data_IF_839094115623
#
_entry.id   IF_839094115623
#
_cell.length_a   1.000
_cell.length_b   1.000
_cell.length_c   1.000
_cell.angle_alpha   90.00
_cell.angle_beta   90.00
_cell.angle_gamma   90.00
#
_symmetry.space_group_name_H-M   'P 1'
#
loop_
_entity.id
_entity.type
_entity.pdbx_description
1 polymer ?
#
# COMPACT_ATOMS: atom_id res chain seq x y z
N UNK A 1 -24.42 62.48 -20.23
CA UNK A 1 -23.41 61.63 -20.48
C UNK A 1 -22.49 61.41 -19.31
N UNK A 2 -22.96 59.98 -18.51
CA UNK A 2 -22.03 59.48 -17.68
C UNK A 2 -21.36 58.14 -18.01
N UNK A 3 -19.65 58.36 -18.14
CA UNK A 3 -19.37 56.84 -18.13
C UNK A 3 -19.26 56.07 -16.97
N UNK A 4 -19.84 54.87 -16.92
CA UNK A 4 -19.53 53.87 -15.66
C UNK A 4 -18.13 53.12 -16.08
N UNK A 5 -17.34 53.62 -15.98
CA UNK A 5 -15.64 52.62 -16.06
C UNK A 5 -16.25 51.82 -14.80
N UNK A 6 -16.71 50.29 -15.54
CA UNK A 6 -16.55 48.97 -14.81
C UNK A 6 -14.97 48.49 -14.59
N UNK A 7 -14.47 49.01 -13.49
CA UNK A 7 -13.48 48.19 -13.12
C UNK A 7 -13.62 46.96 -12.44
N UNK A 8 -13.66 45.74 -13.29
CA UNK A 8 -13.13 44.34 -12.97
C UNK A 8 -12.10 44.21 -11.80
N UNK A 9 -12.08 44.19 -10.47
CA UNK A 9 -10.98 43.72 -9.83
C UNK A 9 -10.84 41.94 -10.31
N UNK A 10 -10.09 41.78 -10.77
CA UNK A 10 -9.91 40.32 -11.26
C UNK A 10 -9.44 39.62 -9.82
N UNK A 11 -10.08 39.42 -8.40
CA UNK A 11 -10.22 38.69 -7.66
C UNK A 11 -9.39 37.46 -7.71
N UNK A 12 -8.32 37.58 -7.87
CA UNK A 12 -7.36 36.22 -7.63
C UNK A 12 -7.53 35.26 -6.33
N UNK A 13 -8.00 33.98 -7.51
CA UNK A 13 -8.58 32.99 -6.14
C UNK A 13 -7.28 32.50 -5.60
N UNK A 14 -7.67 32.60 -4.04
CA UNK A 14 -6.44 32.05 -2.92
C UNK A 14 -6.52 30.67 -2.96
N UNK A 15 -7.23 29.69 -3.54
CA UNK A 15 -7.48 28.42 -3.51
C UNK A 15 -6.08 27.83 -4.16
N UNK A 16 -5.19 28.28 -5.17
CA UNK A 16 -4.13 28.18 -5.71
C UNK A 16 -2.83 28.37 -4.91
N UNK A 17 -2.77 29.28 -4.31
CA UNK A 17 -1.53 29.71 -3.71
C UNK A 17 -1.16 28.41 -2.45
N UNK A 18 -2.22 27.87 -2.17
CA UNK A 18 -2.38 26.87 -0.60
C UNK A 18 -1.28 25.28 -1.25
N UNK A 19 -2.08 25.38 -2.67
CA UNK A 19 -1.59 23.29 -3.03
C UNK A 19 -0.22 23.75 -3.65
N UNK A 20 1.09 24.95 -4.26
CA UNK A 20 2.18 24.89 -4.82
C UNK A 20 2.69 24.89 -3.15
N UNK A 21 2.39 25.62 -2.26
CA UNK A 21 3.24 25.40 -0.75
C UNK A 21 3.73 24.10 -0.78
N UNK A 22 2.47 23.41 -0.50
CA UNK A 22 2.98 22.06 -0.44
C UNK A 22 3.34 20.90 -1.09
N UNK A 23 3.66 21.36 -2.56
CA UNK A 23 4.93 21.00 -3.50
C UNK A 23 5.69 21.45 -2.88
N UNK A 24 6.39 22.66 -3.08
CA UNK A 24 7.95 23.01 -2.69
C UNK A 24 8.45 22.46 -1.71
N UNK A 25 7.65 22.46 -0.21
CA UNK A 25 8.34 22.12 0.65
C UNK A 25 8.23 20.61 0.86
N UNK A 26 7.59 19.41 0.32
CA UNK A 26 7.90 18.20 0.03
C UNK A 26 9.07 18.23 -1.39
N UNK A 27 9.17 18.69 -2.06
CA UNK A 27 10.48 18.70 -3.25
C UNK A 27 11.72 18.76 -2.52
N UNK A 28 11.72 19.91 -1.72
CA UNK A 28 12.85 20.41 -0.74
C UNK A 28 13.42 19.35 0.47
N UNK A 29 11.82 18.51 0.67
CA UNK A 29 12.17 17.34 1.77
C UNK A 29 12.96 16.18 1.05
N UNK A 30 12.62 15.78 0.43
CA UNK A 30 12.95 15.06 -1.25
C UNK A 30 14.38 15.48 -0.67
N UNK A 31 15.51 16.73 -2.00
CA UNK A 31 16.55 16.94 -1.99
C UNK A 31 17.29 17.17 -1.13
N UNK A 32 16.65 17.28 0.29
CA UNK A 32 17.36 17.23 1.72
C UNK A 32 17.60 15.56 2.01
N UNK A 33 16.83 15.24 1.71
CA UNK A 33 17.03 13.77 2.22
C UNK A 33 18.18 13.11 1.31
N UNK A 34 18.55 13.15 -0.16
CA UNK A 34 19.30 12.69 -1.27
C UNK A 34 20.72 13.49 -0.89
N UNK A 35 20.32 14.55 -0.85
CA UNK A 35 21.93 15.28 -0.30
C UNK A 35 22.36 14.74 0.78
N UNK A 36 21.57 14.46 2.60
CA UNK A 36 21.95 13.75 3.45
C UNK A 36 22.99 12.11 2.67
N UNK A 37 22.27 11.51 2.29
CA UNK A 37 22.20 10.33 1.84
C UNK A 37 23.46 10.04 1.06
N UNK A 38 24.38 11.28 -0.04
CA UNK A 38 25.31 11.50 -0.91
C UNK A 38 26.49 11.65 0.21
N UNK A 39 26.03 12.84 1.05
CA UNK A 39 27.19 13.03 2.08
C UNK A 39 27.26 11.96 2.72
N UNK A 40 26.52 11.13 3.67
CA UNK A 40 26.92 9.86 3.77
C UNK A 40 27.47 8.65 3.39
N UNK A 41 26.90 8.60 1.91
CA UNK A 41 27.71 7.73 1.20
C UNK A 41 29.46 7.97 1.03
N UNK A 42 29.67 9.43 0.44
CA UNK A 42 31.20 10.33 0.68
C UNK A 42 31.61 9.85 1.79
N UNK A 43 31.41 10.18 2.95
CA UNK A 43 31.50 10.15 4.39
C UNK A 43 32.05 8.86 4.38
N UNK A 44 31.30 7.73 4.24
CA UNK A 44 32.03 6.22 4.17
C UNK A 44 32.67 5.56 3.21
N UNK A 45 32.79 6.03 1.93
CA UNK A 45 33.99 5.73 1.02
C UNK A 45 35.07 6.22 1.61
N UNK A 46 35.23 7.27 2.30
CA UNK A 46 36.49 8.43 2.58
C UNK A 46 37.18 7.72 3.57
N UNK A 47 36.05 6.99 4.54
CA UNK A 47 36.48 6.39 6.27
C UNK A 47 37.02 4.77 5.40
N UNK A 48 36.29 4.02 4.66
CA UNK A 48 36.63 3.06 4.09
C UNK A 48 37.61 2.57 2.52
N UNK A 49 38.94 3.21 2.88
CA UNK A 49 40.44 2.93 1.46
C UNK A 49 40.11 1.53 0.95
N UNK A 50 39.76 0.32 1.77
CA UNK A 50 40.65 -0.78 1.41
C UNK A 50 39.38 -1.66 0.46
N UNK A 51 38.14 -0.85 0.22
CA UNK A 51 36.72 -1.37 -0.28
C UNK A 51 37.06 -1.08 -2.20
N UNK A 52 36.83 -2.64 -2.50
CA UNK A 52 36.73 -2.21 -4.12
C UNK A 52 36.18 -1.50 -5.15
N UNK A 53 36.86 -0.79 -5.73
CA UNK A 53 35.95 0.25 -6.02
C UNK A 53 34.57 -0.05 -7.10
N UNK A 54 34.82 -1.36 -7.24
CA UNK A 54 33.51 -1.57 -8.05
C UNK A 54 32.31 -1.93 -7.08
N UNK A 55 32.40 -2.58 -5.69
CA UNK A 55 31.61 -2.49 -5.06
C UNK A 55 30.98 -1.47 -4.54
N UNK A 56 31.88 -0.45 -4.02
CA UNK A 56 31.47 1.10 -3.68
C UNK A 56 30.68 1.89 -4.50
N UNK A 57 30.50 1.60 -5.99
CA UNK A 57 30.40 2.51 -7.04
C UNK A 57 28.66 1.77 -7.05
N UNK A 58 28.48 0.01 -7.06
CA UNK A 58 27.32 -0.54 -6.52
C UNK A 58 26.48 -0.04 -5.68
N UNK A 59 27.40 -0.15 -4.53
CA UNK A 59 26.69 0.48 -3.41
C UNK A 59 25.96 1.98 -3.29
N UNK A 60 26.76 2.30 -3.72
CA UNK A 60 26.55 4.43 -4.26
C UNK A 60 25.09 4.09 -4.79
N UNK A 61 25.25 3.64 -5.66
CA UNK A 61 23.98 3.31 -6.96
C UNK A 61 22.78 3.02 -6.65
N UNK A 62 23.53 1.67 -5.80
CA UNK A 62 22.37 1.39 -5.07
C UNK A 62 21.07 2.09 -3.99
N UNK A 63 22.03 2.69 -3.22
CA UNK A 63 21.82 3.39 -2.10
C UNK A 63 20.73 4.28 -2.69
N UNK A 64 21.18 5.65 -3.50
CA UNK A 64 20.99 6.51 -4.20
C UNK A 64 19.41 6.49 -4.74
N UNK A 65 19.52 5.12 -5.63
CA UNK A 65 18.57 4.80 -6.39
C UNK A 65 16.78 4.50 -5.37
N UNK A 66 17.77 3.28 -4.31
CA UNK A 66 16.27 3.33 -3.22
C UNK A 66 16.05 4.51 -2.62
N UNK A 67 16.92 5.40 -1.77
CA UNK A 67 15.98 6.56 -1.10
C UNK A 67 15.39 7.35 -2.22
N UNK A 68 15.77 8.06 -3.63
CA UNK A 68 15.39 8.51 -4.25
C UNK A 68 13.65 7.68 -4.96
N UNK A 69 13.66 7.06 -4.93
CA UNK A 69 12.57 5.96 -5.11
C UNK A 69 11.59 5.95 -4.09
N UNK A 70 12.07 5.30 -2.80
CA UNK A 70 11.17 5.18 -1.68
C UNK A 70 11.14 6.98 -1.36
N UNK A 71 11.80 7.60 -1.22
CA UNK A 71 11.88 9.04 -0.67
C UNK A 71 10.63 10.08 -1.19
N UNK A 72 10.66 9.72 -2.71
CA UNK A 72 9.38 9.63 -3.68
C UNK A 72 8.08 9.57 -3.33
N UNK A 73 7.84 8.30 -3.19
CA UNK A 73 7.09 7.37 -3.05
C UNK A 73 6.07 8.06 -1.95
N UNK A 74 6.91 7.72 -0.52
CA UNK A 74 6.43 8.43 0.53
C UNK A 74 6.12 10.13 0.70
N UNK A 75 6.53 10.91 0.07
CA UNK A 75 6.29 12.38 -0.23
C UNK A 75 5.19 12.32 -0.81
N UNK A 76 5.28 11.91 -2.19
CA UNK A 76 4.53 12.29 -3.35
C UNK A 76 3.48 11.60 -3.31
N UNK A 77 3.10 10.47 -2.47
CA UNK A 77 1.79 9.50 -2.45
C UNK A 77 0.85 9.59 -3.36
N UNK A 78 0.27 10.87 -3.03
CA UNK A 78 -0.83 11.32 -3.33
C UNK A 78 -0.76 12.08 -5.04
N UNK A 79 0.15 12.30 -5.66
CA UNK A 79 0.28 12.17 -7.13
C UNK A 79 0.12 11.32 -8.23
N UNK A 80 0.25 12.40 -9.31
CA UNK A 80 0.18 11.40 -10.82
C UNK A 80 1.13 10.54 -10.83
N UNK A 81 1.57 9.40 -11.03
CA UNK A 81 2.50 8.43 -11.25
C UNK A 81 3.14 9.10 -12.38
N UNK A 82 3.16 9.66 -13.42
CA UNK A 82 3.71 10.40 -14.40
C UNK A 82 4.99 11.37 -13.53
N UNK A 83 4.42 12.14 -12.45
CA UNK A 83 5.46 13.09 -11.83
C UNK A 83 5.69 12.70 -10.99
N UNK A 84 5.67 11.73 -10.29
CA UNK A 84 6.42 10.45 -9.31
C UNK A 84 7.57 10.45 -10.17
N UNK A 85 7.67 9.41 -11.26
CA UNK A 85 8.57 9.34 -11.71
C UNK A 85 9.74 10.07 -13.13
N UNK A 86 9.22 11.51 -12.89
CA UNK A 86 9.63 12.52 -13.43
C UNK A 86 10.66 13.20 -12.21
N UNK A 87 9.68 13.45 -10.63
CA UNK A 87 10.52 13.61 -9.68
C UNK A 87 11.79 12.48 -9.25
N UNK A 88 11.70 11.44 -9.17
CA UNK A 88 12.16 10.30 -8.75
C UNK A 88 13.92 10.35 -10.05
N UNK A 89 13.55 10.50 -11.11
CA UNK A 89 14.73 10.92 -12.11
C UNK A 89 15.36 11.58 -11.90
N UNK A 90 14.38 13.02 -11.92
CA UNK A 90 15.39 14.30 -11.07
C UNK A 90 16.14 14.44 -10.00
N UNK A 91 15.44 13.45 -9.00
CA UNK A 91 16.37 13.82 -7.76
C UNK A 91 17.67 12.32 -7.85
N UNK A 92 17.34 11.21 -8.50
CA UNK A 92 18.70 10.42 -9.38
C UNK A 92 19.76 11.19 -9.85
N UNK A 93 19.62 11.78 -11.12
CA UNK A 93 20.29 12.89 -11.74
C UNK A 93 20.88 13.60 -10.89
N UNK A 94 19.96 14.35 -9.85
CA UNK A 94 20.96 15.49 -8.92
C UNK A 94 21.86 15.06 -7.73
N UNK A 95 21.35 13.45 -7.20
CA UNK A 95 22.06 12.62 -6.45
C UNK A 95 23.48 12.27 -7.16
N UNK A 96 23.24 12.19 -8.61
CA UNK A 96 24.86 11.43 -9.31
C UNK A 96 25.52 12.38 -9.67
N UNK A 97 25.07 14.01 -10.07
CA UNK A 97 25.38 14.65 -10.59
C UNK A 97 27.12 15.47 -9.19
N UNK A 98 25.79 15.71 -7.31
CA UNK A 98 26.49 15.78 -6.63
C UNK A 98 27.39 15.40 -5.82
N UNK A 99 27.21 13.76 -5.96
CA UNK A 99 27.93 12.37 -5.46
C UNK A 99 29.46 12.87 -6.48
N UNK A 100 29.39 13.12 -7.88
CA UNK A 100 30.75 13.27 -8.77
C UNK A 100 31.38 14.37 -8.04
N UNK A 101 30.38 15.27 -8.15
CA UNK A 101 31.43 16.87 -7.65
C UNK A 101 32.02 16.55 -6.67
N UNK A 102 31.80 15.85 -5.79
CA UNK A 102 32.23 15.89 -4.15
C UNK A 102 33.30 14.56 -4.22
N UNK A 103 33.55 13.70 -5.05
CA UNK A 103 33.98 12.25 -5.40
C UNK A 103 35.43 12.58 -6.38
N UNK A 104 35.31 14.02 -7.06
CA UNK A 104 35.97 14.61 -8.45
C UNK A 104 35.94 13.19 -9.58
N UNK A 105 34.69 12.90 -9.61
CA UNK A 105 34.42 11.89 -10.91
C UNK A 105 34.78 10.35 -10.34
N UNK A 106 35.41 9.98 -9.04
CA UNK A 106 35.56 8.62 -8.83
C UNK A 106 34.11 7.90 -8.91
N UNK A 107 33.17 8.22 -8.32
CA UNK A 107 31.85 8.25 -7.54
C UNK A 107 30.53 8.81 -8.24
N UNK A 108 29.85 8.16 -9.19
CA UNK A 108 28.48 9.04 -10.08
C UNK A 108 29.14 9.70 -11.39
N UNK A 109 28.20 10.29 -11.74
CA UNK A 109 28.52 11.17 -13.22
C UNK A 109 29.70 12.16 -12.97
N UNK A 110 30.48 12.33 -13.95
CA UNK A 110 31.53 13.68 -13.95
C UNK A 110 30.63 14.92 -13.68
N UNK A 111 31.64 16.04 -13.05
CA UNK A 111 31.17 17.11 -13.20
C UNK A 111 30.94 17.34 -15.21
N UNK A 112 29.29 17.11 -15.45
CA UNK A 112 28.89 17.74 -16.81
C UNK A 112 29.55 18.88 -17.11
N UNK A 113 30.53 18.49 -18.25
CA UNK A 113 31.46 20.13 -18.77
C UNK A 113 30.63 21.30 -18.36
N UNK A 114 30.28 22.19 -17.53
CA UNK A 114 29.64 23.26 -17.22
C UNK A 114 30.82 24.05 -17.56
N UNK A 115 30.42 24.87 -18.85
CA UNK A 115 31.36 25.31 -19.76
C UNK A 115 32.03 26.31 -19.17
N UNK A 116 33.25 27.04 -18.91
CA UNK A 116 33.65 27.17 -17.99
C UNK A 116 33.06 28.57 -17.54
N UNK A 117 32.56 29.31 -19.02
CA UNK A 117 31.66 30.59 -18.71
C UNK A 117 30.49 30.39 -17.82
N UNK A 118 29.75 28.96 -17.33
CA UNK A 118 28.74 28.94 -16.59
C UNK A 118 29.49 29.22 -15.15
N UNK A 119 30.63 28.48 -14.93
CA UNK A 119 31.13 28.46 -13.65
C UNK A 119 31.37 30.22 -13.06
N UNK A 120 31.71 30.87 -14.23
CA UNK A 120 32.23 32.36 -14.07
C UNK A 120 30.61 32.61 -13.42
N UNK A 121 29.69 32.78 -14.42
CA UNK A 121 28.38 33.13 -13.85
C UNK A 121 27.89 32.91 -12.50
N UNK A 122 28.29 31.55 -12.00
CA UNK A 122 27.68 30.84 -10.78
C UNK A 122 28.38 31.71 -9.92
N UNK A 123 29.80 31.82 -10.01
CA UNK A 123 30.77 32.63 -9.24
C UNK A 123 30.64 34.15 -8.75
N UNK A 124 29.42 34.70 -9.60
CA UNK A 124 29.23 35.55 -9.97
C UNK A 124 27.59 36.17 -9.10
N UNK A 125 26.81 34.97 -8.62
CA UNK A 125 25.78 35.17 -7.68
C UNK A 125 26.27 35.33 -6.48
N UNK A 126 25.48 36.65 -6.13
CA UNK A 126 25.61 36.56 -4.56
C UNK A 126 24.14 36.72 -3.77
N UNK A 127 24.40 36.13 -2.60
CA UNK A 127 23.37 35.24 -2.01
C UNK A 127 22.73 36.73 -1.32
N UNK A 128 22.18 37.20 -2.04
CA UNK A 128 21.21 38.48 -1.43
C UNK A 128 19.82 37.87 -1.80
N UNK A 129 19.16 38.69 -1.31
CA UNK A 129 17.67 39.07 -1.52
C UNK A 129 16.93 38.76 -2.82
N UNK A 130 17.98 39.27 -3.81
CA UNK A 130 17.80 39.45 -5.54
C UNK A 130 17.94 38.19 -5.80
N UNK A 131 18.31 37.05 -5.08
CA UNK A 131 18.79 35.50 -5.78
C UNK A 131 17.38 35.13 -6.47
N UNK A 132 16.27 35.28 -6.25
CA UNK A 132 14.99 35.01 -6.85
C UNK A 132 14.78 35.35 -8.31
N UNK A 133 15.24 36.67 -8.52
CA UNK A 133 14.83 37.29 -9.72
C UNK A 133 16.03 37.18 -10.79
N UNK A 134 17.45 36.83 -9.93
CA UNK A 134 18.82 35.82 -11.32
C UNK A 134 18.51 34.94 -11.08
N UNK A 135 17.46 34.32 -10.35
CA UNK A 135 17.64 32.44 -10.64
C UNK A 135 16.24 32.48 -11.90
N UNK A 136 15.47 33.44 -11.77
CA UNK A 136 14.89 33.16 -12.62
C UNK A 136 14.81 34.27 -14.12
N UNK A 137 16.08 35.02 -14.18
CA UNK A 137 17.06 35.70 -15.04
C UNK A 137 18.16 34.98 -15.81
N UNK A 138 18.76 33.72 -15.20
CA UNK A 138 19.24 32.59 -15.51
C UNK A 138 18.29 32.02 -16.55
N UNK A 139 18.28 32.33 -17.65
CA UNK A 139 17.40 31.36 -18.89
C UNK A 139 18.33 30.36 -18.77
N UNK A 140 18.84 29.38 -17.89
CA UNK A 140 19.62 27.64 -18.23
C UNK A 140 18.56 27.08 -19.08
N UNK A 141 18.96 26.97 -20.09
CA UNK A 141 18.90 26.05 -21.29
C UNK A 141 19.22 24.78 -20.61
N UNK A 142 17.46 24.03 -19.90
CA UNK A 142 18.44 22.82 -19.42
C UNK A 142 18.78 21.55 -20.51
N UNK A 143 17.97 22.28 -21.58
CA UNK A 143 18.75 21.19 -23.16
C UNK A 143 20.39 21.55 -23.26
N UNK A 144 20.46 22.49 -22.75
CA UNK A 144 22.15 22.61 -23.16
C UNK A 144 23.17 22.28 -22.06
N UNK A 145 22.48 22.83 -20.58
CA UNK A 145 22.73 21.87 -19.40
C UNK A 145 23.76 20.44 -19.12
N UNK A 146 22.70 19.81 -19.54
CA UNK A 146 23.05 18.68 -20.20
C UNK A 146 23.58 17.83 -21.21
N UNK A 147 24.29 18.40 -21.39
CA UNK A 147 24.96 17.60 -22.98
C UNK A 147 25.35 16.23 -22.65
N UNK A 148 23.77 15.09 -22.89
CA UNK A 148 24.50 13.79 -23.01
C UNK A 148 25.57 13.39 -24.07
N UNK A 149 25.85 13.91 -24.81
CA UNK A 149 26.82 13.14 -26.17
C UNK A 149 28.00 13.18 -26.04
N UNK A 150 28.93 13.99 -24.39
CA UNK A 150 30.02 13.39 -23.90
C UNK A 150 29.43 12.33 -22.85
N UNK A 151 28.67 11.79 -22.55
CA UNK A 151 28.79 11.31 -21.14
C UNK A 151 29.50 9.61 -21.65
N UNK A 152 30.21 9.61 -20.63
CA UNK A 152 30.84 8.27 -21.01
C UNK A 152 30.21 6.96 -20.99
N UNK A 153 30.38 6.06 -21.41
CA UNK A 153 29.08 4.27 -21.19
C UNK A 153 29.42 3.80 -19.63
N UNK A 154 30.29 4.51 -19.00
CA UNK A 154 30.31 4.33 -17.35
C UNK A 154 29.31 4.79 -16.74
N UNK A 155 29.12 6.53 -17.05
CA UNK A 155 27.89 7.26 -16.65
C UNK A 155 26.61 6.74 -17.02
N UNK A 156 26.70 6.14 -18.31
CA UNK A 156 25.38 5.74 -18.78
C UNK A 156 25.11 4.52 -17.90
N UNK A 157 25.87 3.84 -17.85
CA UNK A 157 25.45 2.69 -16.90
C UNK A 157 25.24 2.58 -15.39
N UNK A 158 25.67 3.69 -14.82
CA UNK A 158 25.44 4.26 -13.24
C UNK A 158 24.22 4.98 -13.51
N UNK A 159 23.71 5.52 -14.31
CA UNK A 159 22.73 6.55 -14.14
C UNK A 159 21.23 5.70 -14.27
N UNK A 160 21.88 4.36 -16.06
CA UNK A 160 20.71 3.22 -15.96
C UNK A 160 20.48 2.20 -14.89
N UNK A 161 21.34 1.80 -13.97
CA UNK A 161 21.28 1.09 -12.65
C UNK A 161 20.60 1.65 -11.61
N UNK A 162 20.85 3.35 -11.05
CA UNK A 162 20.76 3.86 -10.25
C UNK A 162 18.90 4.34 -10.20
N UNK A 163 18.68 4.32 -12.22
CA UNK A 163 17.27 4.82 -12.29
C UNK A 163 16.29 3.16 -12.04
N UNK A 164 17.02 2.09 -12.37
CA UNK A 164 16.27 0.85 -12.58
C UNK A 164 16.23 0.65 -10.80
N UNK A 165 17.04 0.87 -10.57
CA UNK A 165 16.73 0.33 -8.48
C UNK A 165 15.49 1.28 -8.18
N UNK A 166 15.79 2.59 -8.48
CA UNK A 166 14.55 3.61 -8.47
C UNK A 166 13.61 3.40 -9.13
N UNK A 167 13.00 2.91 -9.53
CA UNK A 167 12.01 2.54 -9.96
C UNK A 167 11.53 1.05 -9.76
N UNK A 168 12.20 0.29 -9.36
CA UNK A 168 11.86 -1.06 -8.96
C UNK A 168 11.42 -0.21 -7.30
N UNK A 169 12.20 0.13 -6.39
CA UNK A 169 11.81 0.57 -5.12
C UNK A 169 10.83 1.49 -4.89
N UNK A 170 10.50 2.38 -6.22
CA UNK A 170 8.68 2.86 -6.41
C UNK A 170 7.99 1.37 -6.52
N UNK A 171 8.32 0.64 -7.55
CA UNK A 171 7.19 -0.37 -7.72
C UNK A 171 7.07 -1.40 -7.03
N UNK A 172 7.85 -1.51 -5.80
CA UNK A 172 8.30 -2.69 -5.48
C UNK A 172 6.66 -3.19 -4.23
N UNK A 173 6.37 -1.60 -3.85
CA UNK A 173 5.33 -1.67 -2.51
C UNK A 173 3.65 -1.72 -3.14
N UNK A 174 3.72 -1.16 -4.87
CA UNK A 174 2.44 -1.07 -5.70
C UNK A 174 1.61 -2.81 -5.06
N UNK A 175 1.12 -2.47 -3.92
CA UNK A 175 0.11 -3.29 -3.28
C UNK A 175 -0.26 -4.37 -4.41
N UNK A 176 0.40 -5.54 -4.74
CA UNK A 176 0.13 -6.30 -5.42
C UNK A 176 -1.44 -6.43 -4.79
N UNK A 177 -2.66 -5.82 -5.64
CA UNK A 177 -3.66 -5.99 -5.25
C UNK A 177 -3.95 -7.31 -4.61
N UNK A 178 -4.29 -7.64 -3.13
CA UNK A 178 -4.87 -8.60 -2.68
C UNK A 178 -5.71 -9.33 -3.51
N UNK A 179 -5.22 -10.38 -4.26
CA UNK A 179 -6.38 -11.45 -5.23
C UNK A 179 -7.33 -11.60 -3.87
N UNK A 180 -7.80 -11.02 -3.33
CA UNK A 180 -8.89 -11.36 -2.37
C UNK A 180 -9.12 -13.16 -3.61
N UNK A 181 -8.69 -13.80 -3.15
CA UNK A 181 -9.47 -15.22 -3.71
C UNK A 181 -10.29 -15.12 -3.05
N UNK A 182 -11.19 -15.04 -4.13
CA UNK A 182 -12.64 -14.93 -3.96
C UNK A 182 -12.68 -16.56 -4.00
N UNK A 183 -12.71 -17.35 -2.32
CA UNK A 183 -12.92 -18.50 -2.44
C UNK A 183 -14.67 -18.63 -2.51
N UNK A 184 -14.95 -18.84 -3.97
CA UNK A 184 -15.85 -19.27 -4.80
C UNK A 184 -16.62 -20.19 -2.99
N UNK A 185 -17.44 -20.09 -2.85
CA UNK A 185 -17.86 -19.66 -1.27
C UNK A 185 -18.99 -21.72 -1.90
N UNK A 186 -18.20 -22.08 -1.64
CA UNK A 186 -18.54 -23.81 -1.11
C UNK A 186 -19.63 -23.84 -1.27
N UNK A 187 -20.86 -23.61 -1.88
CA UNK A 187 -22.04 -23.54 -2.01
C UNK A 187 -22.77 -24.60 -0.28
N UNK A 188 -23.08 -23.60 0.59
CA UNK A 188 -24.24 -24.31 1.57
C UNK A 188 -25.05 -25.00 0.56
N UNK A 189 -25.25 -26.14 0.66
CA UNK A 189 -26.69 -26.39 0.34
C UNK A 189 -27.65 -26.45 1.86
N UNK A 190 -28.09 -25.56 1.59
CA UNK A 190 -28.76 -25.55 2.31
C UNK A 190 -29.65 -26.75 2.98
N UNK A 191 -29.42 -27.40 3.72
CA UNK A 191 -30.13 -28.54 4.17
C UNK A 191 -31.22 -28.05 5.00
N UNK A 192 -32.45 -27.75 3.74
CA UNK A 192 -34.09 -26.99 4.28
C UNK A 192 -34.35 -28.53 5.10
N UNK A 193 -33.92 -28.20 6.54
CA UNK A 193 -34.82 -28.56 7.45
C UNK A 193 -36.15 -28.11 7.79
N UNK A 194 -36.51 -29.50 6.98
CA UNK A 194 -38.20 -29.29 6.85
C UNK A 194 -39.00 -29.47 8.27
N UNK A 195 -39.33 -28.60 9.01
CA UNK A 195 -39.77 -27.94 10.56
C UNK A 195 -40.89 -28.99 10.65
N UNK A 196 -40.71 -30.98 10.82
CA UNK A 196 -41.45 -31.63 11.35
C UNK A 196 -42.28 -31.29 12.61
N UNK A 197 -43.05 -30.45 12.84
CA UNK A 197 -44.24 -30.25 13.95
C UNK A 197 -45.06 -31.55 13.93
N UNK A 198 -45.27 -31.85 15.32
CA UNK A 198 -45.93 -33.12 15.81
C UNK A 198 -45.37 -34.19 16.46
N UNK A 199 -44.55 -34.30 17.37
CA UNK A 199 -45.12 -35.11 18.20
C UNK A 199 -45.35 -34.68 19.30
N UNK A 200 -46.78 -34.92 19.39
CA UNK A 200 -47.11 -34.77 21.53
C UNK A 200 -46.49 -35.71 22.08
N UNK A 201 -45.86 -35.54 23.16
CA UNK A 201 -45.79 -36.89 24.30
C UNK A 201 -46.51 -35.91 25.22
N UNK A 202 -46.84 -36.68 25.73
CA UNK A 202 -47.66 -36.57 26.99
C UNK A 202 -47.30 -36.45 28.48
N UNK A 203 -46.88 -35.52 29.51
CA UNK A 203 -46.86 -35.76 31.03
C UNK A 203 -47.39 -36.79 31.15
N UNK A 204 -46.04 -37.46 32.45
CA UNK A 204 -46.18 -38.29 33.22
C UNK A 204 -45.20 -38.07 34.72
N UNK A 205 -46.03 -37.73 35.36
CA UNK A 205 -44.91 -37.89 36.77
C UNK A 205 -44.39 -38.83 37.88
N UNK A 206 -43.40 -38.31 38.91
CA UNK A 206 -43.19 -38.85 39.60
C UNK A 206 -42.40 -40.45 39.63
N UNK A 207 -41.11 -40.42 39.80
CA UNK A 207 -40.44 -41.54 40.82
C UNK A 207 -38.83 -41.80 40.79
N UNK A 208 -38.84 -41.43 42.39
CA UNK A 208 -37.91 -41.71 42.77
C UNK A 208 -36.24 -42.52 41.77
N UNK A 209 -35.35 -41.96 42.80
CA UNK A 209 -33.98 -42.80 43.22
C UNK A 209 -33.68 -43.93 42.50
N UNK A 210 -31.70 -43.54 41.93
CA UNK A 210 -31.07 -44.53 41.85
C UNK A 210 -29.92 -44.16 41.28
N UNK A 211 -29.18 -44.40 42.49
CA UNK A 211 -27.62 -44.18 42.68
C UNK A 211 -27.25 -45.58 41.29
N UNK A 212 -26.12 -45.13 40.51
CA UNK A 212 -25.59 -45.98 39.51
C UNK A 212 -24.52 -45.09 38.77
N UNK A 213 -22.98 -45.09 39.32
CA UNK A 213 -21.83 -45.86 38.89
C UNK A 213 -21.29 -45.50 37.89
N UNK A 214 -19.72 -44.43 37.80
CA UNK A 214 -19.27 -43.98 36.94
C UNK A 214 -18.50 -45.06 35.73
N UNK A 215 -18.93 -44.05 34.35
CA UNK A 215 -17.68 -45.40 33.35
C UNK A 215 -16.71 -44.08 32.85
N UNK A 216 -15.79 -44.72 33.26
CA UNK A 216 -14.39 -43.66 32.59
C UNK A 216 -14.72 -43.70 30.90
N UNK A 217 -14.87 -42.84 30.41
CA UNK A 217 -14.72 -42.36 28.85
C UNK A 217 -13.48 -42.71 28.61
N UNK A 218 -12.88 -43.44 27.48
CA UNK A 218 -12.05 -44.32 27.08
C UNK A 218 -10.94 -43.32 26.22
N UNK A 219 -10.40 -42.05 26.35
CA UNK A 219 -9.57 -41.68 25.22
C UNK A 219 -8.40 -41.90 23.94
N UNK A 220 -8.71 -43.30 23.81
CA UNK A 220 -7.71 -43.36 22.64
C UNK A 220 -8.43 -44.07 21.59
N UNK A 221 -8.78 -43.54 20.66
CA UNK A 221 -8.94 -44.11 18.81
C UNK A 221 -7.70 -43.48 18.34
N UNK A 222 -6.81 -44.25 18.09
CA UNK A 222 -5.85 -44.01 16.87
C UNK A 222 -6.23 -44.13 15.36
N UNK A 223 -6.20 -42.58 14.38
CA UNK A 223 -6.78 -42.48 13.12
C UNK A 223 -5.95 -43.76 12.76
N UNK A 224 -6.65 -43.94 11.70
CA UNK A 224 -6.23 -45.37 10.61
C UNK A 224 -6.58 -44.61 9.45
N UNK A 225 -5.41 -44.64 8.53
CA UNK A 225 -5.29 -43.71 7.28
C UNK A 225 -6.14 -44.74 6.36
N UNK A 226 -7.39 -44.13 5.89
CA UNK A 226 -8.41 -43.86 4.76
C UNK A 226 -7.90 -43.75 3.94
N UNK A 227 -7.50 -44.56 2.67
CA UNK A 227 -6.61 -43.98 0.78
C UNK A 227 -7.80 -43.16 0.55
N UNK A 228 -6.92 -42.54 -0.31
CA UNK A 228 -7.54 -41.54 -0.98
C UNK A 228 -8.43 -41.88 -2.35
N UNK A 229 -9.57 -41.76 -2.48
CA UNK A 229 -10.19 -41.51 -3.87
C UNK A 229 -9.71 -40.71 -5.12
N UNK A 230 -9.30 -40.92 -6.50
CA UNK A 230 -9.02 -40.55 -7.02
C UNK A 230 -10.31 -40.83 -8.58
N UNK A 231 -10.26 -39.25 -8.88
CA UNK A 231 -11.00 -39.27 -9.94
C UNK A 231 -10.68 -39.24 -11.28
N UNK A 232 -10.79 -40.40 -11.58
CA UNK A 232 -10.98 -40.18 -13.23
C UNK A 232 -11.53 -39.46 -14.07
N UNK A 233 -11.63 -38.57 -14.37
CA UNK A 233 -12.47 -37.60 -15.52
C UNK A 233 -12.45 -38.08 -16.63
N UNK A 234 -12.79 -38.80 -17.46
CA UNK A 234 -12.69 -39.66 -18.80
C UNK A 234 -12.39 -38.56 -19.80
N UNK A 235 -11.70 -37.55 -20.23
CA UNK A 235 -12.36 -37.33 -21.91
C UNK A 235 -12.55 -37.69 -22.76
N UNK A 236 -14.26 -37.68 -23.34
CA UNK A 236 -14.50 -38.03 -24.99
C UNK A 236 -15.45 -36.87 -25.30
N UNK A 237 -15.50 -35.89 -26.20
CA UNK A 237 -15.87 -35.72 -26.80
C UNK A 237 -15.53 -34.14 -27.61
N UNK A 238 -14.86 -34.44 -28.45
CA UNK A 238 -15.20 -33.98 -30.26
C UNK A 238 -16.50 -33.31 -30.37
N UNK A 239 -15.57 -32.04 -30.58
CA UNK A 239 -16.53 -30.77 -31.45
C UNK A 239 -15.25 -29.73 -32.42
N UNK A 240 -16.22 -30.04 -33.82
CA UNK A 240 -15.65 -30.09 -35.10
C UNK A 240 -14.81 -28.52 -35.33
N UNK A 241 -13.68 -28.31 -35.97
CA UNK A 241 -13.34 -26.99 -36.24
C UNK A 241 -14.11 -26.68 -38.00
N UNK A 242 -14.37 -25.29 -37.08
CA UNK A 242 -14.80 -24.63 -38.84
C UNK A 242 -15.07 -23.58 -38.29
N UNK A 243 -15.26 -22.60 -38.80
CA UNK A 243 -15.45 -20.59 -38.91
C UNK A 243 -14.76 -19.90 -38.28
N UNK A 244 -13.74 -19.30 -38.85
CA UNK A 244 -13.41 -17.73 -39.06
C UNK A 244 -14.34 -17.29 -39.19
N UNK A 245 -15.11 -15.99 -38.13
CA UNK A 245 -15.93 -15.08 -38.30
C UNK A 245 -15.30 -13.75 -37.60
N UNK A 246 -14.51 -12.85 -37.80
CA UNK A 246 -14.43 -11.73 -37.36
C UNK A 246 -15.64 -11.44 -36.94
N UNK A 247 -15.44 -11.21 -35.22
CA UNK A 247 -16.58 -10.49 -34.66
C UNK A 247 -14.89 -9.60 -33.90
N UNK A 248 -15.72 -8.28 -34.30
CA UNK A 248 -15.36 -7.31 -33.42
C UNK A 248 -15.15 -7.53 -32.03
N UNK A 249 -14.63 -8.00 -31.44
CA UNK A 249 -14.69 -8.37 -29.54
C UNK A 249 -14.57 -6.47 -28.75
N UNK A 250 -16.35 -6.34 -28.26
CA UNK A 250 -16.43 -5.53 -27.79
C UNK A 250 -15.21 -4.98 -26.76
N UNK A 251 -14.52 -4.14 -26.97
CA UNK A 251 -13.44 -3.68 -25.94
C UNK A 251 -13.77 -3.07 -24.92
N UNK A 252 -14.45 -3.88 -23.75
CA UNK A 252 -14.63 -3.82 -22.92
C UNK A 252 -13.27 -2.95 -21.90
N UNK A 253 -14.25 -1.44 -21.95
CA UNK A 253 -14.07 -0.03 -21.20
C UNK A 253 -14.37 -1.02 -19.78
N UNK A 254 -13.02 -1.28 -19.07
CA UNK A 254 -13.10 -1.66 -17.93
C UNK A 254 -13.21 -0.14 -17.38
N UNK A 255 -14.58 -0.11 -17.53
CA UNK A 255 -15.17 1.01 -15.91
C UNK A 255 -14.97 1.04 -14.73
N UNK A 256 -13.79 1.48 -14.04
CA UNK A 256 -13.34 1.33 -12.62
C UNK A 256 -14.48 1.60 -11.88
N UNK A 257 -15.54 0.42 -12.02
CA UNK A 257 -16.51 0.40 -10.97
C UNK A 257 -15.59 0.43 -9.83
N UNK A 258 -15.34 1.37 -8.86
CA UNK A 258 -14.95 1.14 -7.60
C UNK A 258 -15.65 0.34 -6.78
N UNK A 259 -14.65 -1.02 -6.61
CA UNK A 259 -14.63 -2.01 -5.72
C UNK A 259 -15.36 -1.36 -4.42
N UNK A 260 -16.73 -1.87 -4.20
CA UNK A 260 -17.43 -1.45 -3.08
C UNK A 260 -17.01 -2.56 -2.17
N UNK A 261 -15.84 -1.81 -1.49
CA UNK A 261 -15.17 -2.28 0.07
C UNK A 261 -16.37 -2.76 1.09
N UNK A 262 -17.25 -3.40 1.20
CA UNK A 262 -17.56 -3.65 1.65
C UNK A 262 -16.88 -4.25 3.20
N UNK A 263 -16.62 -3.46 3.71
CA UNK A 263 -16.34 -3.70 5.27
C UNK A 263 -16.97 -4.36 6.13
N UNK A 264 -17.43 -5.98 5.63
CA UNK A 264 -18.15 -6.81 6.58
C UNK A 264 -17.63 -6.85 7.86
N UNK A 265 -17.49 -5.59 8.76
CA UNK A 265 -17.01 -5.96 10.50
C UNK A 265 -17.96 -6.76 10.53
N UNK A 266 -17.24 -7.91 10.90
CA UNK A 266 -17.72 -8.93 11.74
C UNK A 266 -17.92 -8.61 12.79
N UNK A 267 -18.75 -7.87 13.41
CA UNK A 267 -18.62 -8.21 15.30
C UNK A 267 -18.61 -8.81 15.59
N UNK A 268 -17.16 -9.38 16.77
CA UNK A 268 -17.19 -10.46 17.88
C UNK A 268 -17.93 -10.33 19.18
N UNK A 269 -18.98 -10.45 18.86
CA UNK A 269 -19.85 -10.46 20.46
C UNK A 269 -19.28 -11.53 21.28
N UNK A 270 -18.48 -10.65 22.79
CA UNK A 270 -18.56 -11.37 23.58
C UNK A 270 -19.30 -11.67 24.73
N UNK A 271 -18.93 -12.49 26.27
CA UNK A 271 -20.25 -12.81 26.87
C UNK A 271 -19.15 -11.63 27.56
N UNK A 272 -19.92 -10.60 28.67
CA UNK A 272 -19.35 -9.59 29.70
C UNK A 272 -18.99 -10.49 30.91
N UNK A 273 -19.69 -11.66 30.99
CA UNK A 273 -19.22 -12.72 32.43
C UNK A 273 -18.35 -13.55 32.37
N UNK A 274 -18.24 -14.48 30.93
CA UNK A 274 -17.45 -15.22 31.07
C UNK A 274 -15.78 -14.81 29.81
N UNK A 275 -16.30 -13.63 28.89
CA UNK A 275 -15.41 -13.40 28.29
C UNK A 275 -14.89 -14.08 26.61
N UNK A 276 -15.86 -15.36 26.81
CA UNK A 276 -15.96 -16.39 25.69
C UNK A 276 -17.16 -15.58 24.61
N UNK A 277 -16.57 -16.00 23.41
CA UNK A 277 -16.96 -15.52 22.24
C UNK A 277 -18.53 -16.10 22.21
N UNK A 278 -19.87 -15.12 21.82
CA UNK A 278 -21.20 -15.64 22.20
C UNK A 278 -21.40 -15.22 20.66
N UNK A 279 -22.29 -16.69 20.05
CA UNK A 279 -23.00 -16.73 18.74
C UNK A 279 -24.53 -16.76 19.25
N UNK A 280 -25.56 -16.15 18.26
CA UNK A 280 -26.60 -16.73 18.58
C UNK A 280 -27.52 -17.79 18.23
N UNK A 281 -26.26 -18.70 17.71
CA UNK A 281 -26.88 -20.49 17.64
C UNK A 281 -25.65 -20.79 18.86
N UNK A 282 -25.51 -20.39 20.13
CA UNK A 282 -24.73 -21.10 20.99
C UNK A 282 -25.20 -22.30 21.42
N UNK A 283 -24.74 -22.97 21.20
CA UNK A 283 -24.81 -24.38 22.35
C UNK A 283 -25.83 -24.57 23.92
N UNK A 284 -25.13 -24.01 24.35
CA UNK A 284 -25.46 -22.94 25.78
C UNK A 284 -26.40 -22.61 25.97
N UNK A 285 -27.01 -22.07 25.20
CA UNK A 285 -28.04 -20.87 24.68
C UNK A 285 -28.12 -19.50 24.49
N UNK A 286 -28.78 -18.41 24.40
CA UNK A 286 -28.20 -17.26 24.15
C UNK A 286 -29.28 -16.60 24.87
N UNK A 287 -28.98 -15.82 25.63
CA UNK A 287 -29.59 -14.41 26.40
C UNK A 287 -29.77 -12.91 25.75
N UNK A 288 -30.52 -11.94 25.23
CA UNK A 288 -30.04 -10.97 24.87
C UNK A 288 -30.63 -9.88 25.88
N UNK A 289 -29.77 -9.09 26.11
CA UNK A 289 -30.28 -7.82 27.14
C UNK A 289 -31.73 -7.17 26.57
N UNK A 290 -32.67 -6.94 26.86
CA UNK A 290 -33.35 -5.93 26.44
C UNK A 290 -33.35 -4.38 26.27
N UNK A 291 -32.36 -3.63 27.07
CA UNK A 291 -31.54 -3.12 27.29
C UNK A 291 -30.43 -2.45 26.17
N UNK A 292 -29.85 -3.13 26.31
CA UNK A 292 -28.43 -2.95 25.67
C UNK A 292 -28.27 -3.94 24.47
N UNK A 293 -28.85 -4.62 24.35
CA UNK A 293 -28.85 -5.72 22.88
C UNK A 293 -27.38 -6.26 22.87
N UNK A 294 -27.02 -6.64 24.24
CA UNK A 294 -25.77 -7.62 24.51
C UNK A 294 -26.36 -9.32 24.43
N UNK A 295 -25.58 -9.71 24.11
CA UNK A 295 -25.34 -10.96 24.08
C UNK A 295 -24.99 -11.56 25.00
N UNK A 296 -25.63 -12.98 26.42
CA UNK A 296 -25.24 -13.19 27.10
C UNK A 296 -25.27 -14.75 26.87
N UNK A 297 -24.30 -15.67 27.24
CA UNK A 297 -24.59 -17.45 27.42
C UNK A 297 -26.15 -17.28 28.11
N UNK A 298 -27.25 -18.17 28.27
CA UNK A 298 -27.53 -18.10 28.93
C UNK A 298 -27.93 -18.66 30.44
N UNK A 299 -26.47 -19.91 30.62
CA UNK A 299 -25.76 -20.17 32.11
C UNK A 299 -25.42 -18.76 32.93
N UNK A 300 -24.69 -18.11 32.01
CA UNK A 300 -24.30 -16.84 32.62
C UNK A 300 -25.32 -15.75 32.94
N UNK A 301 -26.46 -16.06 32.32
CA UNK A 301 -27.48 -15.05 32.41
C UNK A 301 -28.56 -15.83 33.62
N UNK A 302 -28.36 -16.70 33.76
CA UNK A 302 -29.20 -17.50 34.78
C UNK A 302 -28.67 -17.41 36.29
N UNK A 303 -27.40 -17.48 36.71
CA UNK A 303 -26.36 -16.87 37.31
C UNK A 303 -27.14 -15.72 38.10
N UNK A 304 -26.72 -14.78 37.18
CA UNK A 304 -26.75 -13.23 37.80
C UNK A 304 -28.10 -12.86 37.79
N UNK A 305 -29.04 -13.40 36.69
CA UNK A 305 -29.94 -12.70 36.43
C UNK A 305 -30.70 -11.68 36.03
N UNK A 306 -29.58 -10.72 35.41
CA UNK A 306 -29.88 -9.48 34.94
C UNK A 306 -28.37 -9.00 34.45
N UNK A 307 -28.80 -7.56 33.11
CA UNK A 307 -27.29 -7.77 32.68
C UNK A 307 -26.44 -6.44 33.56
N UNK A 308 -25.18 -7.11 33.93
CA UNK A 308 -24.16 -5.62 34.72
C UNK A 308 -23.85 -4.90 33.84
N UNK A 309 -23.57 -4.40 32.27
CA UNK A 309 -23.45 -3.31 31.85
C UNK A 309 -24.17 -2.06 32.10
N UNK A 310 -23.56 -1.10 32.79
CA UNK A 310 -24.29 0.53 33.01
C UNK A 310 -25.00 0.50 31.90
N UNK A 311 -26.21 0.80 32.08
CA UNK A 311 -27.42 1.10 31.46
C UNK A 311 -27.63 2.48 31.75
N UNK A 312 -27.72 2.93 30.82
CA UNK A 312 -27.74 4.90 31.15
C UNK A 312 -29.87 4.50 31.30
N UNK A 313 -30.33 4.49 32.27
CA UNK A 313 -31.79 4.54 32.82
C UNK A 313 -32.13 6.03 32.07
N UNK A 314 -32.35 5.68 30.66
CA UNK A 314 -33.58 6.84 30.34
C UNK A 314 -35.35 6.44 30.83
#
# INVERSE_FOLDING_TARGET
>A
MAMRLATMSSASNPANARASDSFVRKLMILLLMVVNAVLGIVLWFQSNKELPLLLSTFFADASLGLIAGFGARIIFRKWNRVAQYLVVFLSVVTGMILMGSLTRSVLGMGPLGLQPEASNQIRELSFDSTLPSQIRALEIDLGTAIDFSRMDASDVAHLAGSLLLAVMSLQAWRKVTRQVIEVEPLGHTQIEVEPRNNVGVSFAPEGSNGSNLHQPVTWFRSPTPSAMPAPRIRSKNRIKPMSRNDAKSPRRSRSRRKAHIQLAVVEEHRCPYCLDPVTRNDARGVKECDVCHSLHHADCWAITGFCQVPHLNT
#
